data_IF_089350247539
#
_entry.id   IF_089350247539
#
_cell.length_a   1.000
_cell.length_b   1.000
_cell.length_c   1.000
_cell.angle_alpha   90.00
_cell.angle_beta   90.00
_cell.angle_gamma   90.00
#
_symmetry.space_group_name_H-M   'P 1'
#
loop_
_entity.id
_entity.type
_entity.pdbx_description
1 polymer ?
#
# COMPACT_ATOMS: atom_id res chain seq x y z
N UNK A 1 -27.15 16.68 16.39
CA UNK A 1 -26.96 15.89 15.00
C UNK A 1 -25.83 16.40 14.77
N UNK A 2 -25.10 14.98 14.56
CA UNK A 2 -23.83 14.98 13.43
C UNK A 2 -24.34 15.32 12.03
N UNK A 3 -23.36 15.89 11.24
CA UNK A 3 -23.54 15.60 9.75
C UNK A 3 -22.65 14.72 9.00
N UNK A 4 -23.41 14.05 8.33
CA UNK A 4 -22.49 12.83 7.88
C UNK A 4 -21.65 12.93 6.16
N UNK A 5 -20.35 12.66 6.29
CA UNK A 5 -19.61 12.96 5.41
C UNK A 5 -19.45 13.08 3.82
N UNK A 6 -20.83 11.54 3.69
CA UNK A 6 -20.96 10.79 2.35
C UNK A 6 -22.60 12.01 1.93
N UNK A 7 -23.27 12.02 2.65
CA UNK A 7 -24.77 12.98 2.28
C UNK A 7 -24.45 14.06 2.62
N UNK A 8 -23.84 14.63 3.41
CA UNK A 8 -23.79 15.86 3.68
C UNK A 8 -25.31 16.25 4.47
N UNK A 9 -25.88 15.13 4.74
CA UNK A 9 -27.41 15.91 5.79
C UNK A 9 -26.74 15.50 7.49
N UNK A 10 -27.41 16.38 7.95
CA UNK A 10 -27.54 15.33 9.99
C UNK A 10 -28.56 14.25 10.05
N UNK A 11 -27.77 13.70 10.80
CA UNK A 11 -27.85 12.31 11.05
C UNK A 11 -27.87 12.27 12.81
N UNK A 12 -28.92 10.96 13.03
CA UNK A 12 -28.65 10.27 14.98
C UNK A 12 -27.70 9.28 14.62
N UNK A 13 -28.32 8.75 13.38
CA UNK A 13 -27.18 7.22 13.87
C UNK A 13 -26.23 7.43 12.78
N UNK A 14 -25.07 6.84 13.38
CA UNK A 14 -23.59 6.41 12.81
C UNK A 14 -22.99 5.57 12.67
N UNK A 15 -22.57 4.65 11.68
CA UNK A 15 -21.84 3.88 11.61
C UNK A 15 -20.20 3.76 11.97
N UNK A 16 -19.95 2.62 12.71
CA UNK A 16 -18.13 2.08 12.47
C UNK A 16 -18.21 1.88 11.19
N UNK A 17 -17.35 2.83 10.31
CA UNK A 17 -17.15 2.51 9.10
C UNK A 17 -15.66 1.92 8.94
N UNK A 18 -15.55 1.59 8.10
CA UNK A 18 -13.67 0.92 7.69
C UNK A 18 -13.61 1.59 6.52
N UNK A 19 -12.36 2.52 6.55
CA UNK A 19 -12.12 3.44 5.66
C UNK A 19 -11.46 2.81 4.71
N UNK A 20 -10.80 1.66 4.98
CA UNK A 20 -9.82 0.79 3.80
C UNK A 20 -11.02 -0.58 4.51
N UNK A 21 -11.61 -1.49 3.22
CA UNK A 21 -12.58 -2.22 3.44
C UNK A 21 -12.15 -3.64 4.34
N UNK A 22 -13.01 -4.06 5.41
CA UNK A 22 -12.53 -4.94 6.34
C UNK A 22 -12.04 -6.46 5.39
N UNK A 23 -13.06 -6.98 4.49
CA UNK A 23 -12.68 -8.16 3.67
C UNK A 23 -11.21 -7.93 3.15
N UNK A 24 -10.42 -6.59 3.21
CA UNK A 24 -8.96 -6.66 2.48
C UNK A 24 -8.32 -6.45 3.80
N UNK A 25 -8.40 -7.13 5.46
CA UNK A 25 -7.95 -6.63 6.31
C UNK A 25 -7.52 -4.77 6.46
N UNK A 26 -8.64 -3.86 5.92
CA UNK A 26 -8.68 -2.43 6.55
C UNK A 26 -9.01 -2.63 8.25
N UNK A 27 -8.04 -1.81 9.02
CA UNK A 27 -8.54 -1.64 10.25
C UNK A 27 -8.09 -0.48 10.65
N UNK A 28 -8.75 0.77 9.70
CA UNK A 28 -9.08 2.06 10.01
C UNK A 28 -10.18 2.26 9.79
N UNK A 29 -10.79 3.32 11.16
CA UNK A 29 -12.43 3.14 11.27
C UNK A 29 -12.46 4.54 11.92
N UNK A 30 -13.79 4.89 10.97
CA UNK A 30 -14.27 6.38 11.06
C UNK A 30 -15.58 6.65 11.38
N UNK A 31 -16.47 7.31 12.38
CA UNK A 31 -17.54 7.28 13.22
C UNK A 31 -18.60 8.31 12.58
N UNK A 32 -18.15 9.26 10.94
CA UNK A 32 -18.39 10.13 10.45
C UNK A 32 -19.42 9.74 9.16
N UNK A 33 -19.78 8.71 9.08
CA UNK A 33 -21.06 8.19 8.00
C UNK A 33 -21.72 7.54 8.88
N UNK A 34 -23.12 7.78 7.77
CA UNK A 34 -24.62 7.37 8.78
C UNK A 34 -24.58 5.94 8.01
N UNK A 35 -25.41 5.12 9.13
CA UNK A 35 -25.89 3.85 8.55
C UNK A 35 -26.37 3.43 7.02
N UNK A 36 -27.21 4.22 6.46
CA UNK A 36 -27.98 4.40 4.93
C UNK A 36 -26.65 4.13 4.07
N UNK A 37 -25.52 5.60 4.07
CA UNK A 37 -24.71 5.71 3.62
C UNK A 37 -23.69 4.46 3.28
N UNK A 38 -23.10 4.22 4.37
CA UNK A 38 -22.33 3.16 4.95
C UNK A 38 -22.81 1.52 4.42
N UNK A 39 -23.92 1.19 4.46
CA UNK A 39 -24.50 0.07 3.66
C UNK A 39 -24.72 0.49 1.67
N UNK A 40 -24.81 1.43 1.42
CA UNK A 40 -24.87 1.73 0.14
C UNK A 40 -23.38 1.69 -0.38
N UNK A 41 -22.44 1.86 0.40
CA UNK A 41 -21.01 2.17 0.15
C UNK A 41 -20.19 0.69 -0.04
N UNK A 42 -20.81 -0.07 0.96
CA UNK A 42 -20.34 -1.38 1.11
C UNK A 42 -20.42 -2.29 0.03
N UNK A 43 -21.98 -2.33 -0.52
CA UNK A 43 -22.68 -2.25 -1.72
C UNK A 43 -22.34 -2.21 -3.19
N UNK A 44 -22.12 -1.11 -3.33
CA UNK A 44 -21.87 -0.23 -4.71
C UNK A 44 -20.25 0.02 -4.77
N UNK A 45 -19.70 0.60 -3.53
CA UNK A 45 -18.37 1.11 -3.72
C UNK A 45 -17.08 0.08 -3.52
N UNK A 46 -17.42 -0.07 -2.07
CA UNK A 46 -16.18 -1.24 -1.56
C UNK A 46 -16.14 -2.53 -2.60
N UNK A 47 -17.72 -3.16 -3.20
CA UNK A 47 -17.62 -4.19 -3.61
C UNK A 47 -17.03 -4.48 -5.00
N UNK A 48 -16.69 -3.36 -5.91
CA UNK A 48 -16.09 -3.30 -7.25
C UNK A 48 -14.26 -3.31 -7.12
N UNK A 49 -14.22 -3.13 -5.79
CA UNK A 49 -12.54 -3.07 -5.66
C UNK A 49 -12.01 -4.32 -4.85
N UNK A 50 -13.26 -4.74 -3.85
CA UNK A 50 -12.59 -6.01 -3.06
C UNK A 50 -13.07 -7.15 -4.03
N UNK A 51 -13.58 -7.17 -4.97
CA UNK A 51 -14.01 -8.19 -6.02
C UNK A 51 -13.00 -8.23 -6.91
N UNK A 52 -12.57 -7.43 -7.49
CA UNK A 52 -11.43 -7.12 -8.34
C UNK A 52 -10.85 -8.16 -8.65
N UNK A 53 -10.47 -8.50 -10.07
CA UNK A 53 -9.56 -9.89 -10.15
C UNK A 53 -8.15 -9.76 -9.40
N UNK A 54 -7.27 -9.09 -9.39
CA UNK A 54 -6.30 -8.61 -8.61
C UNK A 54 -6.32 -8.79 -7.17
N UNK A 55 -7.64 -8.28 -6.60
CA UNK A 55 -7.70 -8.14 -5.69
C UNK A 55 -7.94 -9.61 -4.86
N UNK A 56 -8.96 -10.42 -6.30
CA UNK A 56 -9.17 -11.84 -5.32
C UNK A 56 -7.78 -12.61 -5.25
N UNK A 57 -6.70 -12.48 -6.25
CA UNK A 57 -5.38 -13.06 -6.84
C UNK A 57 -5.02 -12.63 -4.90
N UNK A 58 -4.81 -11.48 -4.64
CA UNK A 58 -4.29 -11.13 -3.31
C UNK A 58 -4.69 -11.88 -2.34
N UNK A 59 -5.82 -11.92 -1.82
CA UNK A 59 -6.77 -12.05 -0.86
C UNK A 59 -6.21 -13.84 -1.02
N UNK A 60 -6.33 -14.16 -2.15
CA UNK A 60 -6.10 -16.16 -2.31
C UNK A 60 -4.69 -15.96 -1.89
N UNK A 61 -3.69 -15.57 -2.18
CA UNK A 61 -1.84 -15.48 -1.88
C UNK A 61 -2.02 -15.76 -0.29
N UNK A 62 -2.21 -14.16 0.60
CA UNK A 62 -2.45 -13.82 1.82
C UNK A 62 -3.38 -15.12 2.49
N UNK A 63 -4.33 -15.49 1.65
CA UNK A 63 -5.47 -16.42 3.02
C UNK A 63 -6.49 -15.84 3.36
N UNK A 64 -7.11 -14.72 2.95
CA UNK A 64 -7.58 -13.80 3.31
C UNK A 64 -9.38 -14.16 3.25
N UNK A 65 -9.93 -15.27 4.22
CA UNK A 65 -11.24 -15.26 3.87
C UNK A 65 -12.25 -14.55 3.55
N UNK A 66 -13.28 -14.54 2.81
CA UNK A 66 -14.31 -13.71 3.18
C UNK A 66 -15.61 -13.66 4.29
N UNK A 67 -16.50 -12.64 4.63
CA UNK A 67 -17.17 -13.09 5.43
C UNK A 67 -17.54 -14.77 6.33
N UNK A 68 -17.96 -14.96 5.29
CA UNK A 68 -18.58 -16.60 5.13
C UNK A 68 -17.50 -18.04 5.37
N UNK A 69 -15.76 -17.60 5.35
CA UNK A 69 -14.94 -18.05 6.00
C UNK A 69 -14.23 -18.79 4.45
N UNK A 70 -15.07 -18.53 3.34
CA UNK A 70 -14.64 -19.20 2.16
C UNK A 70 -13.34 -18.56 1.41
N UNK A 71 -12.46 -19.19 1.42
CA UNK A 71 -11.13 -18.48 0.49
C UNK A 71 -11.66 -18.11 -1.06
N UNK A 72 -11.38 -16.93 -1.71
CA UNK A 72 -11.78 -16.79 -3.07
C UNK A 72 -10.80 -17.54 -3.95
N UNK A 73 -11.24 -18.12 -4.86
CA UNK A 73 -10.52 -19.09 -5.62
C UNK A 73 -10.52 -18.07 -6.97
N UNK A 74 -9.46 -17.76 -7.60
CA UNK A 74 -9.13 -16.72 -8.25
C UNK A 74 -9.61 -17.50 -10.07
N UNK A 75 -9.88 -18.51 -10.03
CA UNK A 75 -9.98 -19.29 -11.42
C UNK A 75 -11.61 -20.15 -10.77
N UNK A 76 -12.23 -20.07 -10.05
CA UNK A 76 -13.79 -20.48 -9.76
C UNK A 76 -14.23 -20.09 -11.02
N UNK A 77 -15.27 -20.94 -11.46
CA UNK A 77 -16.50 -20.62 -12.52
C UNK A 77 -16.25 -21.89 -13.44
N UNK A 78 -16.36 -21.59 -14.41
CA UNK A 78 -17.28 -22.63 -15.49
C UNK A 78 -15.57 -22.04 -16.79
N UNK A 79 -15.26 -23.22 -16.87
CA UNK A 79 -13.70 -23.07 -17.75
C UNK A 79 -14.36 -24.18 -18.85
N UNK A 80 -13.36 -24.16 -20.05
CA UNK A 80 -13.41 -25.41 -21.26
C UNK A 80 -12.47 -25.90 -21.66
N UNK A 81 -11.75 -27.04 -22.41
CA UNK A 81 -10.79 -27.12 -22.99
C UNK A 81 -10.08 -26.41 -24.31
N UNK A 82 -9.01 -25.71 -24.45
CA UNK A 82 -9.24 -25.28 -25.81
C UNK A 82 -9.58 -25.97 -26.76
N UNK A 83 -10.35 -25.62 -27.67
CA UNK A 83 -10.61 -26.36 -28.62
C UNK A 83 -11.92 -26.86 -28.59
N UNK A 84 -12.60 -26.96 -27.69
CA UNK A 84 -13.61 -27.35 -27.04
C UNK A 84 -14.69 -26.88 -25.84
N UNK A 85 -15.75 -26.20 -26.85
CA UNK A 85 -16.91 -25.15 -25.97
C UNK A 85 -17.74 -25.91 -25.26
N UNK A 86 -17.84 -27.36 -25.45
CA UNK A 86 -18.67 -28.00 -24.76
C UNK A 86 -18.81 -28.98 -23.87
N UNK A 87 -17.42 -29.27 -23.63
CA UNK A 87 -16.82 -29.94 -21.82
C UNK A 87 -16.34 -28.94 -21.06
N UNK A 88 -17.47 -28.39 -20.15
CA UNK A 88 -17.41 -27.84 -19.21
C UNK A 88 -16.67 -28.33 -18.14
N UNK A 89 -16.05 -27.62 -17.93
CA UNK A 89 -14.47 -27.81 -16.54
C UNK A 89 -14.65 -27.06 -15.45
N UNK A 90 -14.63 -27.22 -14.13
CA UNK A 90 -14.52 -26.66 -12.92
C UNK A 90 -12.80 -26.91 -12.73
N UNK A 91 -12.74 -25.64 -12.04
CA UNK A 91 -10.88 -25.96 -11.35
C UNK A 91 -11.17 -26.57 -9.98
N UNK A 92 -10.84 -27.22 -9.41
CA UNK A 92 -11.13 -27.64 -7.51
C UNK A 92 -9.74 -27.34 -7.31
N UNK A 93 -9.97 -27.12 -6.10
CA UNK A 93 -8.58 -27.15 -5.24
C UNK A 93 -8.59 -28.03 -3.83
N UNK A 94 -7.69 -28.77 -3.65
CA UNK A 94 -7.56 -29.27 -2.46
C UNK A 94 -6.60 -28.76 -1.04
N UNK A 95 -7.18 -29.54 0.25
CA UNK A 95 -6.61 -28.40 1.21
C UNK A 95 -5.39 -28.32 1.07
N UNK A 96 -4.47 -29.06 0.22
CA UNK A 96 -2.84 -29.12 -0.25
C UNK A 96 -2.71 -27.48 -0.90
N UNK A 97 -3.99 -26.96 -1.78
CA UNK A 97 -3.44 -25.51 -2.44
C UNK A 97 -3.55 -26.92 -3.87
N UNK A 98 -3.44 -27.71 -4.20
CA UNK A 98 -3.23 -28.39 -5.27
C UNK A 98 -4.30 -28.77 -6.33
N UNK A 99 -4.46 -27.05 -7.44
CA UNK A 99 -5.15 -27.47 -8.36
C UNK A 99 -5.81 -28.37 -9.08
N UNK A 100 -6.75 -29.16 -9.30
CA UNK A 100 -7.31 -29.94 -10.20
C UNK A 100 -8.54 -29.82 -10.78
N UNK A 101 -8.43 -30.34 -12.81
CA UNK A 101 -9.60 -30.22 -12.92
C UNK A 101 -10.56 -31.12 -12.79
N UNK A 102 -12.16 -31.00 -12.88
CA UNK A 102 -13.34 -31.74 -12.42
C UNK A 102 -14.36 -31.38 -13.72
N UNK A 103 -14.14 -32.81 -14.45
CA UNK A 103 -15.84 -32.40 -15.52
C UNK A 103 -16.76 -32.21 -15.12
N UNK A 104 -17.59 -31.00 -15.71
CA UNK A 104 -18.59 -31.20 -14.98
C UNK A 104 -19.56 -31.76 -16.13
N UNK A 105 -20.26 -33.12 -15.99
CA UNK A 105 -20.85 -33.59 -16.67
C UNK A 105 -22.67 -32.64 -17.52
N UNK A 106 -22.33 -33.04 -19.07
CA UNK A 106 -23.48 -32.24 -19.73
C UNK A 106 -23.96 -32.69 -21.05
N UNK A 107 -24.52 -32.53 -21.32
CA UNK A 107 -25.11 -33.24 -22.73
C UNK A 107 -24.88 -31.34 -23.94
N UNK A 108 -23.81 -31.86 -24.85
CA UNK A 108 -23.22 -31.05 -25.62
C UNK A 108 -24.39 -30.29 -26.56
N UNK A 109 -24.02 -29.09 -26.64
CA UNK A 109 -25.07 -28.49 -26.82
C UNK A 109 -25.43 -28.88 -28.74
N UNK A 110 -24.65 -29.38 -29.43
CA UNK A 110 -24.80 -29.71 -31.02
C UNK A 110 -25.00 -31.51 -31.21
N UNK A 111 -25.95 -31.56 -29.97
CA UNK A 111 -25.96 -33.24 -29.74
C UNK A 111 -27.02 -33.33 -31.20
N UNK A 112 -27.08 -34.65 -32.21
CA UNK A 112 -27.89 -34.81 -33.11
C UNK A 112 -29.40 -35.04 -32.18
N UNK A 113 -30.22 -35.19 -32.96
CA UNK A 113 -31.64 -35.39 -32.52
C UNK A 113 -31.86 -36.90 -31.83
N UNK A 114 -31.18 -37.68 -32.67
CA UNK A 114 -31.15 -39.39 -32.04
C UNK A 114 -30.07 -39.65 -31.49
N UNK A 115 -28.37 -38.54 -31.10
CA UNK A 115 -27.37 -39.42 -30.42
C UNK A 115 -26.75 -38.14 -30.00
N UNK A 116 -26.72 -38.61 -28.66
CA UNK A 116 -25.71 -37.75 -27.90
C UNK A 116 -24.44 -38.12 -27.04
N UNK A 117 -23.23 -37.67 -26.87
CA UNK A 117 -22.37 -38.23 -25.63
C UNK A 117 -22.38 -37.31 -24.39
N UNK A 118 -22.28 -38.05 -23.18
CA UNK A 118 -22.17 -37.59 -22.10
C UNK A 118 -20.78 -37.60 -21.43
N UNK A 119 -19.63 -36.61 -21.05
CA UNK A 119 -18.74 -36.88 -20.60
C UNK A 119 -18.84 -36.55 -18.74
N UNK A 120 -17.94 -37.72 -18.40
CA UNK A 120 -18.47 -37.86 -16.67
C UNK A 120 -16.63 -37.33 -16.57
N UNK A 121 -16.18 -37.17 -15.55
CA UNK A 121 -15.30 -36.98 -14.60
C UNK A 121 -14.95 -38.40 -13.88
N UNK A 122 -13.66 -39.22 -14.05
CA UNK A 122 -13.15 -40.26 -13.83
C UNK A 122 -14.04 -41.20 -12.42
N UNK A 123 -13.64 -39.58 -11.75
CA UNK A 123 -13.73 -39.64 -9.82
C UNK A 123 -15.29 -40.40 -9.69
N UNK A 124 -16.30 -39.37 -10.89
CA UNK A 124 -17.70 -40.04 -10.62
C UNK A 124 -18.43 -41.69 -11.59
N UNK A 125 -17.05 -42.08 -11.42
CA UNK A 125 -17.66 -43.60 -12.28
C UNK A 125 -18.62 -44.87 -11.64
N UNK A 126 -18.38 -44.72 -10.22
CA UNK A 126 -18.97 -45.40 -9.38
C UNK A 126 -20.52 -44.58 -9.08
N UNK A 127 -20.94 -43.45 -9.70
CA UNK A 127 -22.02 -43.07 -9.57
C UNK A 127 -22.66 -42.55 -10.79
N UNK A 128 -22.09 -43.05 -12.18
CA UNK A 128 -22.59 -43.08 -13.58
C UNK A 128 -23.98 -42.89 -13.42
N UNK A 129 -24.62 -44.33 -13.29
CA UNK A 129 -25.90 -44.28 -13.71
C UNK A 129 -26.78 -43.32 -12.71
N UNK A 130 -26.29 -42.58 -11.71
CA UNK A 130 -27.66 -41.91 -10.91
C UNK A 130 -27.07 -40.35 -11.78
N UNK A 131 -25.88 -40.17 -12.13
CA UNK A 131 -25.61 -38.27 -12.66
C UNK A 131 -26.10 -38.84 -14.14
N UNK A 132 -25.99 -39.48 -15.21
CA UNK A 132 -27.08 -40.34 -16.17
C UNK A 132 -28.52 -39.65 -16.28
N UNK A 133 -29.09 -40.48 -14.79
CA UNK A 133 -30.46 -40.32 -14.59
C UNK A 133 -31.27 -38.84 -14.72
N UNK A 134 -29.72 -37.91 -13.66
CA UNK A 134 -30.44 -36.64 -13.52
C UNK A 134 -30.26 -35.74 -14.76
N UNK A 135 -29.38 -35.99 -15.46
CA UNK A 135 -28.88 -35.03 -16.76
C UNK A 135 -30.22 -35.46 -17.45
N UNK A 136 -30.82 -36.44 -17.71
CA UNK A 136 -31.97 -37.09 -18.73
C UNK A 136 -33.07 -36.37 -17.83
N UNK A 137 -33.46 -36.03 -17.02
CA UNK A 137 -34.21 -35.72 -16.25
C UNK A 137 -34.01 -33.90 -16.19
N UNK A 138 -33.52 -33.46 -16.30
CA UNK A 138 -32.86 -31.77 -16.11
C UNK A 138 -33.24 -31.88 -17.79
N UNK A 139 -32.89 -32.85 -18.58
CA UNK A 139 -33.14 -32.40 -20.30
C UNK A 139 -34.56 -32.54 -20.80
N UNK A 140 -35.35 -33.57 -19.44
CA UNK A 140 -37.00 -33.73 -20.04
C UNK A 140 -37.00 -35.41 -20.88
N UNK A 141 -35.09 -35.38 -21.16
CA UNK A 141 -35.53 -37.20 -21.75
C UNK A 141 -35.82 -38.29 -20.88
N UNK A 142 -37.04 -38.93 -20.96
CA UNK A 142 -37.32 -40.65 -20.67
C UNK A 142 -36.17 -41.28 -21.01
N UNK A 143 -35.65 -42.14 -19.63
CA UNK A 143 -34.67 -42.94 -19.83
C UNK A 143 -35.33 -44.07 -20.38
N UNK A 144 -36.37 -44.29 -20.47
CA UNK A 144 -36.51 -45.63 -21.18
C UNK A 144 -36.55 -45.95 -22.87
N UNK A 145 -35.86 -44.50 -23.04
CA UNK A 145 -35.77 -44.37 -24.96
C UNK A 145 -34.55 -43.93 -24.99
N UNK A 146 -33.70 -44.54 -24.20
CA UNK A 146 -31.99 -43.93 -24.26
C UNK A 146 -31.42 -45.19 -23.36
N UNK A 147 -30.45 -45.93 -25.16
CA UNK A 147 -29.92 -46.85 -24.10
C UNK A 147 -27.80 -46.56 -24.49
N UNK A 148 -27.58 -47.10 -23.92
CA UNK A 148 -25.67 -46.78 -23.59
C UNK A 148 -25.25 -47.44 -24.66
N UNK A 149 -24.64 -47.18 -25.99
CA UNK A 149 -24.53 -47.96 -26.55
C UNK A 149 -23.21 -47.75 -27.56
N UNK A 150 -21.99 -46.74 -26.63
CA UNK A 150 -20.86 -46.91 -26.73
C UNK A 150 -20.45 -46.04 -24.51
N UNK A 151 -19.59 -47.08 -24.70
CA UNK A 151 -18.60 -46.42 -23.07
C UNK A 151 -17.30 -46.32 -23.23
N UNK A 152 -16.52 -45.49 -23.22
CA UNK A 152 -15.15 -45.43 -23.34
C UNK A 152 -14.62 -44.94 -22.28
N UNK A 153 -12.94 -45.10 -22.10
CA UNK A 153 -12.27 -44.44 -21.17
C UNK A 153 -11.03 -43.81 -22.39
N UNK A 154 -10.90 -42.02 -22.13
CA UNK A 154 -10.54 -40.97 -22.85
C UNK A 154 -9.86 -40.53 -21.57
N UNK A 155 -8.24 -40.29 -21.76
CA UNK A 155 -7.42 -39.46 -21.62
C UNK A 155 -7.37 -37.97 -22.55
N UNK A 156 -7.91 -37.12 -21.76
CA UNK A 156 -8.06 -35.72 -21.89
C UNK A 156 -6.35 -34.95 -21.84
N UNK A 157 -5.31 -35.11 -22.84
CA UNK A 157 -4.12 -34.28 -22.51
C UNK A 157 -4.99 -33.14 -23.64
N UNK A 158 -5.74 -32.09 -22.89
CA UNK A 158 -5.79 -30.73 -23.98
C UNK A 158 -5.81 -29.33 -22.33
N UNK A 159 -4.77 -28.52 -22.59
CA UNK A 159 -4.84 -27.56 -21.60
C UNK A 159 -6.47 -27.03 -21.52
N UNK A 160 -6.83 -26.26 -20.27
CA UNK A 160 -7.76 -25.91 -19.95
C UNK A 160 -7.71 -24.18 -20.54
N UNK A 161 -8.17 -23.36 -20.99
CA UNK A 161 -8.50 -22.34 -21.18
C UNK A 161 -9.20 -21.32 -20.31
N UNK A 162 -8.65 -20.13 -19.67
CA UNK A 162 -9.31 -19.53 -17.99
C UNK A 162 -9.25 -17.97 -18.80
N UNK A 163 -10.59 -17.77 -18.90
CA UNK A 163 -11.12 -16.35 -19.18
C UNK A 163 -11.28 -15.15 -17.96
N UNK A 164 -10.13 -14.21 -18.10
CA UNK A 164 -10.68 -13.77 -16.25
C UNK A 164 -10.30 -12.12 -17.69
N UNK A 165 -11.66 -11.48 -17.02
CA UNK A 165 -12.25 -10.16 -16.64
C UNK A 165 -11.51 -9.33 -16.08
N UNK A 166 -10.98 -8.15 -16.46
CA UNK A 166 -10.10 -7.14 -15.54
C UNK A 166 -10.70 -6.06 -15.76
N UNK A 167 -11.55 -5.30 -14.71
CA UNK A 167 -12.10 -4.15 -14.73
C UNK A 167 -10.97 -2.62 -14.19
N UNK A 168 -10.85 -1.84 -15.45
CA UNK A 168 -10.22 -0.50 -15.09
C UNK A 168 -10.72 0.75 -14.89
N UNK A 169 -12.07 0.62 -14.05
CA UNK A 169 -12.05 1.79 -13.87
C UNK A 169 -13.32 1.48 -12.98
N UNK A 170 -13.97 0.68 -12.69
CA UNK A 170 -14.86 0.54 -10.75
C UNK A 170 -14.28 0.90 -9.58
N UNK A 171 -12.98 0.00 -9.79
CA UNK A 171 -12.47 -0.61 -8.59
C UNK A 171 -11.84 1.10 -8.04
N UNK A 172 -11.88 1.76 -9.12
CA UNK A 172 -11.17 3.53 -8.75
C UNK A 172 -12.28 4.22 -7.83
N UNK A 173 -13.50 3.71 -7.78
CA UNK A 173 -14.54 4.57 -7.00
C UNK A 173 -14.41 3.79 -5.57
N UNK A 174 -13.46 2.83 -5.41
CA UNK A 174 -13.65 2.58 -3.97
C UNK A 174 -12.27 3.17 -3.13
N UNK A 175 -10.92 3.38 -4.21
CA UNK A 175 -9.90 4.14 -4.05
C UNK A 175 -10.53 5.43 -3.49
N UNK A 176 -10.89 5.99 -4.28
CA UNK A 176 -11.72 7.61 -3.97
C UNK A 176 -12.29 7.75 -2.58
N UNK A 177 -13.11 6.72 -2.25
CA UNK A 177 -13.62 6.61 -0.99
C UNK A 177 -12.95 6.64 0.17
N UNK A 178 -11.78 5.81 -0.03
CA UNK A 178 -10.24 5.67 0.78
C UNK A 178 -10.17 6.83 1.11
N UNK A 179 -9.24 8.00 0.15
CA UNK A 179 -8.95 9.06 -0.07
C UNK A 179 -9.80 10.00 0.38
N UNK A 180 -11.06 10.45 0.16
CA UNK A 180 -11.86 11.07 0.59
C UNK A 180 -11.89 10.88 1.98
N UNK A 181 -12.53 9.48 2.70
CA UNK A 181 -12.87 9.70 4.16
C UNK A 181 -11.33 9.98 4.74
N UNK A 182 -10.23 9.07 4.33
CA UNK A 182 -9.15 9.73 5.30
C UNK A 182 -8.65 11.01 5.09
N UNK A 183 -8.97 11.43 4.47
CA UNK A 183 -8.83 13.13 4.30
C UNK A 183 -9.87 14.08 5.47
N UNK A 184 -11.39 13.71 5.30
CA UNK A 184 -12.03 14.00 5.77
C UNK A 184 -11.89 14.31 7.13
N UNK A 185 -11.43 13.07 7.74
CA UNK A 185 -11.09 12.54 9.11
C UNK A 185 -9.63 13.86 10.03
N UNK A 186 -8.73 13.73 8.58
CA UNK A 186 -7.47 14.11 9.42
C UNK A 186 -7.62 15.86 9.02
N UNK A 187 -8.27 16.25 8.00
CA UNK A 187 -8.37 17.78 7.87
C UNK A 187 -9.88 17.99 7.80
N UNK A 188 -10.49 18.76 9.11
CA UNK A 188 -11.42 19.35 9.07
C UNK A 188 -12.35 20.64 8.60
N UNK A 189 -11.48 21.18 7.63
CA UNK A 189 -11.79 22.20 6.97
C UNK A 189 -12.08 21.94 6.05
N UNK A 190 -11.35 20.51 5.04
CA UNK A 190 -11.40 20.11 3.86
C UNK A 190 -13.13 19.49 3.91
N UNK A 191 -13.63 18.96 4.25
CA UNK A 191 -14.82 18.41 4.38
C UNK A 191 -15.86 19.69 4.32
N UNK A 192 -15.71 20.66 5.07
CA UNK A 192 -16.81 21.89 5.44
C UNK A 192 -16.87 22.89 4.31
N UNK A 193 -15.27 23.04 3.38
CA UNK A 193 -15.44 24.78 2.76
C UNK A 193 -15.00 24.51 1.68
N UNK A 194 -14.68 23.09 1.17
CA UNK A 194 -14.32 22.56 -0.14
C UNK A 194 -15.22 22.33 -1.38
N UNK A 195 -15.00 21.97 -2.22
CA UNK A 195 -15.90 22.43 -3.35
C UNK A 195 -15.94 20.86 -3.90
N UNK A 196 -14.31 20.81 -4.45
CA UNK A 196 -14.17 19.61 -4.82
C UNK A 196 -14.51 18.33 -3.75
N UNK A 197 -14.42 18.82 -2.26
CA UNK A 197 -14.61 17.48 -1.35
C UNK A 197 -16.00 17.27 -1.51
N UNK A 198 -17.22 18.00 -2.00
CA UNK A 198 -18.89 18.65 -2.15
C UNK A 198 -19.00 17.18 -3.60
N UNK A 199 -18.43 17.76 -4.45
CA UNK A 199 -18.33 17.15 -6.10
C UNK A 199 -17.88 15.35 -5.42
N UNK A 200 -16.67 15.30 -4.39
CA UNK A 200 -16.51 13.52 -4.52
C UNK A 200 -17.25 13.02 -3.33
N UNK A 201 -17.79 13.71 -2.43
CA UNK A 201 -19.08 12.85 -1.44
C UNK A 201 -20.18 12.58 -2.15
N UNK A 202 -20.38 13.97 -3.29
CA UNK A 202 -21.73 13.21 -4.08
C UNK A 202 -21.71 11.97 -5.74
N UNK A 203 -20.27 11.79 -5.66
CA UNK A 203 -20.13 10.89 -6.80
C UNK A 203 -20.34 9.45 -6.18
N UNK A 204 -20.02 9.11 -4.77
CA UNK A 204 -20.03 8.48 -3.60
C UNK A 204 -21.44 8.29 -3.25
N UNK A 205 -21.66 9.08 -3.09
CA UNK A 205 -23.36 9.35 -2.19
C UNK A 205 -24.01 8.72 -3.50
N UNK A 206 -24.28 9.01 -4.98
CA UNK A 206 -25.02 8.68 -6.41
C UNK A 206 -24.15 7.11 -6.43
N UNK A 207 -23.00 6.76 -6.07
CA UNK A 207 -22.69 5.66 -6.75
C UNK A 207 -22.24 6.03 -8.66
N UNK A 208 -22.25 6.90 -8.79
CA UNK A 208 -21.87 7.50 -10.60
C UNK A 208 -20.22 7.42 -10.91
N UNK A 209 -20.31 6.26 -11.34
CA UNK A 209 -18.85 5.69 -12.07
C UNK A 209 -18.85 6.10 -13.29
N UNK A 210 -19.51 6.81 -14.09
CA UNK A 210 -19.99 7.52 -15.41
C UNK A 210 -18.60 9.11 -15.32
N UNK A 211 -19.38 9.74 -14.05
CA UNK A 211 -19.10 11.00 -13.76
C UNK A 211 -17.57 11.15 -13.37
N UNK A 212 -17.05 9.64 -12.71
CA UNK A 212 -15.51 9.75 -12.34
C UNK A 212 -14.71 10.57 -13.32
N UNK A 213 -14.92 10.23 -15.19
CA UNK A 213 -13.82 10.42 -15.91
C UNK A 213 -14.11 12.24 -15.92
N UNK A 214 -14.98 12.97 -15.54
CA UNK A 214 -15.49 14.16 -15.90
C UNK A 214 -14.60 15.20 -15.18
N UNK A 215 -13.97 14.51 -13.71
CA UNK A 215 -13.47 15.38 -13.04
C UNK A 215 -11.86 15.47 -12.46
N UNK A 216 -11.42 14.67 -13.37
CA UNK A 216 -9.79 14.63 -13.14
C UNK A 216 -9.37 14.23 -11.66
N UNK A 217 -10.15 13.15 -10.90
CA UNK A 217 -9.34 13.14 -10.10
C UNK A 217 -8.16 12.21 -9.89
N UNK A 218 -7.59 11.75 -10.84
CA UNK A 218 -6.94 10.44 -9.86
C UNK A 218 -5.20 10.48 -11.06
N UNK A 219 -4.33 10.32 -10.40
CA UNK A 219 -3.07 10.29 -10.87
C UNK A 219 -2.37 9.04 -10.97
N UNK A 220 -2.44 8.93 -11.64
CA UNK A 220 -2.21 7.33 -12.34
C UNK A 220 -3.30 6.31 -12.90
N UNK A 221 -3.16 4.84 -13.09
CA UNK A 221 -4.64 4.05 -13.94
C UNK A 221 -4.69 3.40 -12.55
N UNK A 222 -4.33 3.31 -11.59
CA UNK A 222 -4.59 2.15 -10.36
C UNK A 222 -3.28 1.22 -10.06
N UNK A 223 -2.55 1.04 -11.07
CA UNK A 223 -1.89 -0.56 -11.08
C UNK A 223 -0.87 -0.45 -11.37
N UNK A 224 0.10 1.57 -11.57
CA UNK A 224 1.10 1.60 -11.88
C UNK A 224 2.08 2.11 -10.75
N UNK A 225 2.43 0.93 -9.99
CA UNK A 225 3.64 1.50 -8.77
C UNK A 225 4.53 2.84 -8.84
N UNK A 226 5.03 3.21 -10.12
CA UNK A 226 5.49 4.49 -10.41
C UNK A 226 4.73 5.86 -9.70
N UNK A 227 3.63 5.80 -9.25
CA UNK A 227 2.75 6.73 -8.69
C UNK A 227 3.74 7.14 -7.08
N UNK A 228 4.21 5.84 -6.67
CA UNK A 228 4.28 5.82 -5.41
C UNK A 228 6.01 6.02 -5.05
N UNK A 229 6.76 6.21 -6.47
CA UNK A 229 8.56 7.16 -6.08
C UNK A 229 8.95 7.94 -5.26
N UNK A 230 8.30 9.08 -5.40
CA UNK A 230 7.83 10.21 -4.33
C UNK A 230 8.27 9.93 -2.82
N UNK A 231 7.52 8.56 -2.54
CA UNK A 231 7.54 7.91 -1.18
C UNK A 231 8.68 6.60 -0.76
N UNK A 232 9.32 6.07 -1.70
CA UNK A 232 10.25 5.14 -1.71
C UNK A 232 11.21 5.08 -0.69
N UNK A 233 11.42 6.38 -0.17
CA UNK A 233 12.40 6.75 0.29
C UNK A 233 11.97 6.49 2.20
N UNK A 234 10.22 6.99 2.12
CA UNK A 234 10.41 6.79 3.43
C UNK A 234 9.38 5.62 3.85
N UNK A 235 8.81 5.30 2.91
CA UNK A 235 8.04 3.63 2.84
C UNK A 235 8.35 2.81 1.92
N UNK A 236 8.23 1.35 2.45
CA UNK A 236 8.21 0.25 1.36
C UNK A 236 6.91 -0.52 1.44
N UNK A 237 6.59 -0.15 0.01
CA UNK A 237 5.18 -0.92 -0.08
C UNK A 237 5.39 -2.51 0.01
N UNK A 238 4.94 -3.06 1.02
CA UNK A 238 4.73 -4.81 1.20
C UNK A 238 3.94 -5.00 0.67
N UNK A 239 3.47 -6.17 0.18
CA UNK A 239 2.25 -7.37 0.01
C UNK A 239 1.23 -7.21 0.98
N UNK A 240 1.74 -7.25 2.51
CA UNK A 240 0.56 -7.42 3.54
C UNK A 240 0.77 -6.08 4.10
N UNK A 241 0.87 -4.97 3.56
CA UNK A 241 0.26 -3.50 4.18
C UNK A 241 -0.09 -2.41 3.30
N UNK A 242 -1.16 -1.69 3.74
CA UNK A 242 -1.45 -0.86 3.17
C UNK A 242 -1.17 0.70 3.67
N UNK A 243 -0.89 1.54 2.81
CA UNK A 243 -0.81 2.65 3.00
C UNK A 243 -1.26 4.26 2.17
N UNK A 244 -1.76 4.90 3.38
CA UNK A 244 -2.33 6.67 2.91
C UNK A 244 -1.71 7.49 2.79
N UNK A 245 -1.28 8.20 2.07
CA UNK A 245 -0.26 9.73 2.43
C UNK A 245 -1.05 10.87 1.91
N UNK A 246 -1.66 10.96 2.86
CA UNK A 246 -1.92 12.70 2.59
C UNK A 246 -1.07 13.91 2.86
N UNK A 247 -0.97 14.45 1.82
CA UNK A 247 0.17 15.88 1.64
C UNK A 247 -0.69 16.95 0.42
N UNK A 248 -0.06 18.43 0.86
CA UNK A 248 -0.46 19.40 0.06
C UNK A 248 0.57 19.22 -1.33
N UNK A 249 0.38 19.70 -2.53
CA UNK A 249 1.50 19.71 -3.40
C UNK A 249 1.24 20.89 -4.18
N UNK A 250 2.45 21.64 -4.09
CA UNK A 250 2.15 23.09 -4.71
C UNK A 250 1.61 22.93 -5.92
N UNK A 251 0.83 24.17 -5.62
CA UNK A 251 0.44 24.38 -7.59
C UNK A 251 -0.98 23.03 -8.18
N UNK A 252 -0.72 21.98 -7.22
CA UNK A 252 -1.41 20.68 -7.29
C UNK A 252 -2.47 21.05 -6.15
N UNK A 253 -2.17 21.32 -5.05
CA UNK A 253 -3.03 21.05 -3.66
C UNK A 253 -3.36 19.54 -3.15
N UNK A 254 -4.80 19.68 -2.44
CA UNK A 254 -4.85 18.29 -1.28
C UNK A 254 -4.56 17.07 -2.61
N UNK A 255 -3.44 15.88 -1.80
CA UNK A 255 -3.43 14.82 -2.89
C UNK A 255 -3.41 13.45 -1.56
N UNK A 256 -4.36 12.51 -1.92
CA UNK A 256 -3.90 11.53 -1.04
C UNK A 256 -3.25 10.12 -2.04
N UNK A 257 -1.93 9.58 -2.02
CA UNK A 257 -1.62 8.51 -2.26
C UNK A 257 -2.13 7.32 -1.74
N UNK A 258 -2.30 6.17 -2.34
CA UNK A 258 -2.68 5.05 -1.54
C UNK A 258 -2.37 4.33 -2.43
N UNK A 259 -1.77 2.81 -1.79
CA UNK A 259 -1.63 1.92 -2.10
C UNK A 259 -1.95 0.57 -1.38
N UNK A 260 -2.24 -0.46 -1.82
CA UNK A 260 -3.04 -1.40 -0.82
C UNK A 260 -2.64 -2.84 -1.90
N UNK A 261 -1.72 -3.33 -0.56
CA UNK A 261 -0.99 -5.10 -1.12
C UNK A 261 -0.12 -4.92 -2.14
N UNK A 262 0.77 -3.85 -2.04
CA UNK A 262 1.48 -3.49 -3.49
C UNK A 262 0.71 -3.92 -5.09
N UNK A 263 -0.72 -3.79 -5.15
CA UNK A 263 -1.26 -3.97 -6.13
C UNK A 263 -1.55 -3.30 -6.67
N UNK A 264 -2.32 -2.48 -5.82
CA UNK A 264 -3.50 -1.34 -6.48
C UNK A 264 -2.22 0.55 -6.17
N UNK A 265 -2.25 1.13 -6.62
CA UNK A 265 -1.36 2.71 -6.78
C UNK A 265 -1.83 3.45 -7.74
N UNK A 266 -2.30 4.44 -6.53
CA UNK A 266 -3.24 5.56 -6.78
C UNK A 266 -2.77 6.71 -6.16
N UNK A 267 -2.56 8.08 -7.07
CA UNK A 267 -3.21 9.13 -5.99
C UNK A 267 -4.27 10.18 -6.54
N UNK A 268 -5.22 10.50 -5.49
CA UNK A 268 -6.38 10.80 -5.15
C UNK A 268 -6.12 12.46 -5.52
N UNK A 269 -6.50 13.10 -6.37
CA UNK A 269 -6.69 15.04 -6.47
C UNK A 269 -7.82 14.72 -5.25
N UNK A 270 -7.86 15.56 -4.09
CA UNK A 270 -8.87 15.69 -3.93
C UNK A 270 -9.57 17.29 -3.05
N UNK A 271 -8.38 18.08 -3.72
CA UNK A 271 -8.91 19.69 -3.49
C UNK A 271 -7.41 20.27 -4.81
N UNK A 272 -7.84 21.34 -5.45
CA UNK A 272 -6.80 21.93 -5.83
C UNK A 272 -6.93 23.50 -4.74
N UNK A 273 -6.93 23.68 -3.46
CA UNK A 273 -6.47 24.25 -2.68
C UNK A 273 -5.20 23.70 -2.11
N UNK A 274 -4.03 24.00 -1.53
CA UNK A 274 -3.11 23.88 -0.76
C UNK A 274 -3.66 24.29 1.23
N UNK A 275 -3.44 22.89 2.02
CA UNK A 275 -3.64 22.74 3.09
C UNK A 275 -2.57 22.97 3.99
N UNK A 276 -2.39 23.67 4.78
CA UNK A 276 -1.71 23.32 6.11
C UNK A 276 -1.42 21.88 6.69
N UNK A 277 -0.74 21.08 6.60
CA UNK A 277 -0.68 19.78 6.69
C UNK A 277 0.69 19.64 7.98
N UNK A 278 0.38 19.20 8.75
CA UNK A 278 1.25 19.03 9.84
C UNK A 278 2.80 18.33 9.10
N UNK A 279 4.10 18.81 9.88
CA UNK A 279 4.96 18.00 9.15
C UNK A 279 5.39 17.72 7.75
N UNK A 280 4.52 18.43 7.09
CA UNK A 280 3.89 18.37 5.43
C UNK A 280 3.52 16.75 4.69
N UNK A 281 3.61 15.89 6.32
CA UNK A 281 2.48 14.85 5.14
C UNK A 281 1.95 13.84 6.34
N UNK A 282 0.78 13.39 6.29
CA UNK A 282 0.13 12.38 7.30
C UNK A 282 -0.20 11.01 6.84
N UNK A 283 0.71 9.96 7.25
CA UNK A 283 0.70 8.88 6.61
C UNK A 283 0.16 7.96 7.50
N UNK A 284 -0.97 7.40 7.05
CA UNK A 284 -1.67 6.26 7.67
C UNK A 284 -1.01 4.31 6.71
N UNK A 285 -0.54 4.13 8.27
CA UNK A 285 -0.19 2.74 8.09
C UNK A 285 -1.03 1.42 8.54
N UNK A 286 -1.54 0.55 7.38
CA UNK A 286 -2.14 -0.37 8.02
C UNK A 286 -1.67 -1.93 7.83
N UNK A 287 -1.03 -2.16 8.96
CA UNK A 287 -0.59 -3.21 9.16
C UNK A 287 -1.59 -4.93 9.29
N UNK A 288 -1.47 -5.56 8.12
CA UNK A 288 -2.31 -6.80 8.13
C UNK A 288 -2.09 -7.71 9.05
N UNK A 289 -0.54 -8.22 9.80
CA UNK A 289 -0.08 -8.79 10.10
C UNK A 289 -0.40 -8.93 12.06
N UNK A 290 -0.30 -7.55 12.08
CA UNK A 290 -0.75 -6.98 13.51
C UNK A 290 -2.29 -6.60 13.68
N UNK A 291 -2.93 -6.56 12.89
CA UNK A 291 -4.51 -5.85 12.69
C UNK A 291 -4.80 -4.92 13.19
N UNK A 292 -3.80 -3.73 12.80
CA UNK A 292 -3.56 -2.47 13.85
C UNK A 292 -3.40 -1.39 12.25
N UNK A 293 -3.99 0.15 12.49
CA UNK A 293 -3.97 1.30 11.81
C UNK A 293 -2.94 2.27 12.79
N UNK A 294 -1.93 2.68 12.50
CA UNK A 294 -1.08 3.91 13.08
C UNK A 294 -1.28 4.99 11.85
N UNK A 295 -1.35 6.27 12.38
CA UNK A 295 -1.04 7.51 11.72
C UNK A 295 0.55 7.81 12.18
N UNK A 296 1.02 8.25 11.33
CA UNK A 296 2.68 8.87 11.01
C UNK A 296 3.06 10.18 10.80
N UNK A 297 3.49 10.52 10.93
CA UNK A 297 4.61 11.75 9.95
C UNK A 297 5.77 11.34 9.42
N UNK A 298 6.53 12.18 8.47
CA UNK A 298 7.81 11.44 7.89
C UNK A 298 8.83 12.04 9.55
N UNK A 299 8.90 13.03 10.61
CA UNK A 299 9.55 12.84 10.94
C UNK A 299 9.63 11.64 12.20
N UNK A 300 8.11 11.14 12.60
CA UNK A 300 8.35 9.70 13.72
C UNK A 300 8.79 8.67 12.42
N UNK A 301 8.78 8.69 11.51
CA UNK A 301 9.60 7.84 10.68
C UNK A 301 10.84 7.84 10.74
N UNK A 302 11.67 8.86 10.85
CA UNK A 302 12.75 9.17 10.70
C UNK A 302 13.44 9.04 12.22
N UNK A 303 12.64 9.52 13.57
CA UNK A 303 13.06 9.07 14.87
C UNK A 303 12.68 7.58 15.28
N UNK A 304 11.93 6.56 14.47
CA UNK A 304 12.12 4.78 14.90
C UNK A 304 12.65 4.29 13.80
N UNK A 305 13.18 4.75 12.47
CA UNK A 305 13.71 3.87 11.78
C UNK A 305 15.53 4.00 11.65
N UNK A 306 16.11 5.19 12.25
CA UNK A 306 17.33 5.79 12.03
C UNK A 306 17.77 5.73 13.38
N UNK A 307 19.12 5.72 13.52
CA UNK A 307 19.98 5.67 14.64
C UNK A 307 20.40 6.98 15.24
N UNK A 308 20.82 7.75 16.06
CA UNK A 308 20.93 8.76 16.64
C UNK A 308 22.54 8.97 15.90
N UNK A 309 22.55 9.89 14.87
CA UNK A 309 23.59 10.23 14.05
C UNK A 309 25.01 10.59 15.22
N UNK A 310 26.07 10.05 15.19
CA UNK A 310 27.31 10.59 15.38
C UNK A 310 27.53 11.78 14.61
N UNK A 311 27.88 13.22 15.41
CA UNK A 311 28.76 13.69 14.87
C UNK A 311 30.14 13.68 14.02
N UNK A 312 30.17 13.93 12.86
CA UNK A 312 31.83 13.81 12.02
C UNK A 312 31.98 15.07 12.35
N UNK A 313 33.03 15.66 12.29
CA UNK A 313 34.01 17.05 11.73
C UNK A 313 34.92 16.66 10.70
N UNK A 314 34.92 18.24 9.69
CA UNK A 314 35.57 17.68 8.86
C UNK A 314 36.73 19.12 9.34
N UNK A 315 37.61 18.59 8.77
CA UNK A 315 39.09 19.56 9.93
C UNK A 315 39.60 19.89 8.81
N UNK A 316 40.22 21.58 8.92
CA UNK A 316 41.04 21.83 8.27
C UNK A 316 42.34 21.72 8.55
N UNK A 317 43.29 21.28 7.59
CA UNK A 317 44.87 20.84 8.13
C UNK A 317 45.66 21.78 7.28
N UNK A 318 46.82 22.35 7.84
CA UNK A 318 47.80 23.21 7.59
C UNK A 318 48.40 22.85 6.39
N UNK A 319 49.00 21.38 6.07
CA UNK A 319 49.23 20.91 5.13
C UNK A 319 48.81 19.46 4.87
N UNK A 320 49.28 18.71 4.14
CA UNK A 320 49.36 17.28 3.84
C UNK A 320 49.61 16.20 4.95
N UNK A 321 50.82 16.87 5.33
CA UNK A 321 51.59 15.46 6.76
C UNK A 321 50.34 15.57 7.95
N UNK A 322 50.53 17.37 8.20
CA UNK A 322 49.16 16.97 9.31
C UNK A 322 48.15 16.25 9.01
N UNK A 323 47.60 16.24 8.38
CA UNK A 323 46.21 15.62 7.57
C UNK A 323 46.54 13.92 7.98
N UNK A 324 47.32 13.82 7.30
CA UNK A 324 47.65 11.75 6.86
C UNK A 324 47.93 11.59 8.49
N UNK A 325 48.92 12.17 9.26
CA UNK A 325 49.21 11.97 10.30
C UNK A 325 47.80 11.63 11.44
N UNK A 326 46.92 12.98 11.62
CA UNK A 326 45.76 12.59 12.36
C UNK A 326 45.06 11.76 12.17
N UNK A 327 44.47 11.53 10.82
CA UNK A 327 44.22 10.22 10.10
C UNK A 327 44.13 8.63 10.58
N UNK A 328 45.50 8.48 10.36
CA UNK A 328 46.35 7.59 10.84
C UNK A 328 46.17 7.24 12.51
N UNK A 329 46.46 8.34 13.36
CA UNK A 329 45.92 8.43 14.60
C UNK A 329 44.60 8.01 14.99
N UNK A 330 43.66 8.96 14.25
CA UNK A 330 42.11 8.54 14.50
C UNK A 330 42.21 6.79 14.28
N UNK A 331 42.37 6.31 13.01
CA UNK A 331 42.07 4.93 12.33
C UNK A 331 42.72 3.64 13.74
N UNK A 332 44.09 4.08 14.35
CA UNK A 332 44.20 3.18 15.17
C UNK A 332 43.94 3.73 16.51
N UNK A 333 42.62 4.39 16.83
CA UNK A 333 42.09 4.99 18.44
C UNK A 333 43.00 5.45 19.10
N UNK A 334 44.15 6.22 18.82
CA UNK A 334 45.00 6.67 19.57
C UNK A 334 44.95 8.17 19.84
N UNK A 335 43.37 8.73 19.35
CA UNK A 335 43.01 10.02 19.59
C UNK A 335 41.19 10.29 19.69
N UNK A 336 41.04 11.23 20.65
CA UNK A 336 39.56 11.31 21.04
C UNK A 336 39.61 12.76 20.95
N UNK A 337 37.87 12.74 20.77
CA UNK A 337 37.59 14.08 21.10
C UNK A 337 37.24 14.82 22.58
N UNK A 338 37.73 15.86 23.24
CA UNK A 338 37.52 16.32 24.63
C UNK A 338 35.72 16.57 24.88
N UNK A 339 35.39 15.77 25.97
CA UNK A 339 33.75 15.78 26.21
C UNK A 339 33.47 16.47 27.35
N UNK A 340 32.80 17.86 27.26
CA UNK A 340 32.30 18.36 28.63
C UNK A 340 30.53 18.33 28.90
N UNK A 341 30.75 17.66 30.26
CA UNK A 341 29.42 17.30 30.76
C UNK A 341 28.95 16.53 29.73
N UNK A 342 29.42 15.36 28.99
CA UNK A 342 28.48 14.28 28.15
C UNK A 342 28.47 14.92 26.51
N UNK A 343 28.60 16.64 26.57
CA UNK A 343 28.74 17.30 25.11
C UNK A 343 29.88 17.40 24.89
N UNK A 344 30.10 17.55 23.31
CA UNK A 344 31.31 18.08 22.88
C UNK A 344 31.61 19.42 22.11
N UNK A 345 31.95 20.27 23.13
CA UNK A 345 32.50 22.02 22.82
C UNK A 345 32.76 22.29 21.83
N UNK A 346 32.90 23.39 21.44
CA UNK A 346 33.37 24.38 20.23
C UNK A 346 34.29 25.59 20.99
N UNK A 347 35.29 25.57 20.41
CA UNK A 347 36.33 26.46 20.91
C UNK A 347 36.47 27.71 19.84
N UNK A 348 37.05 29.20 20.55
CA UNK A 348 37.86 29.73 19.77
C UNK A 348 39.01 29.07 19.16
N UNK A 349 40.40 30.14 18.79
CA UNK A 349 41.68 30.04 18.50
C UNK A 349 42.51 30.17 19.23
N UNK A 350 41.71 30.62 20.77
CA UNK A 350 42.40 31.08 21.83
C UNK A 350 42.72 30.40 22.90
N UNK A 351 41.48 28.87 22.25
CA UNK A 351 41.43 27.80 23.43
C UNK A 351 40.37 28.38 24.29
N UNK A 352 39.52 29.24 24.39
CA UNK A 352 37.92 29.56 24.92
C UNK A 352 36.81 28.85 24.46
N UNK A 353 35.99 28.57 25.21
CA UNK A 353 34.90 27.89 25.09
C UNK A 353 34.58 29.04 24.34
N UNK A 354 33.58 28.41 23.09
CA UNK A 354 32.89 29.20 22.39
C UNK A 354 31.37 28.33 22.46
N UNK A 355 30.78 27.44 22.46
CA UNK A 355 29.88 26.86 22.83
C UNK A 355 30.08 25.63 23.68
N UNK A 356 29.02 25.17 24.88
CA UNK A 356 29.56 24.32 25.49
C UNK A 356 28.97 23.06 24.84
N UNK A 357 28.04 22.88 24.05
CA UNK A 357 27.47 22.02 22.82
C UNK A 357 27.41 22.44 21.31
N UNK A 358 28.25 21.70 20.79
CA UNK A 358 27.93 22.21 19.49
C UNK A 358 26.75 21.77 19.17
N UNK A 359 25.76 21.05 19.35
CA UNK A 359 24.13 21.21 18.76
C UNK A 359 23.37 22.26 18.97
N UNK A 360 24.30 23.04 20.41
CA UNK A 360 23.26 24.19 19.80
C UNK A 360 23.59 25.04 19.09
N UNK A 361 24.64 25.01 18.56
CA UNK A 361 25.59 25.96 17.17
C UNK A 361 24.92 25.55 16.30
N UNK A 362 24.68 24.22 15.94
CA UNK A 362 23.80 23.62 14.60
C UNK A 362 22.21 23.90 14.67
N UNK A 363 21.75 24.25 15.83
CA UNK A 363 20.26 24.57 15.92
C UNK A 363 19.83 26.22 14.99
N UNK A 364 20.99 27.02 15.02
CA UNK A 364 21.20 28.73 14.70
C UNK A 364 20.63 28.18 13.07
N UNK A 365 19.68 29.56 13.15
CA UNK A 365 19.49 29.21 11.45
C UNK A 365 20.34 30.14 10.53
N UNK A 366 20.74 30.92 10.61
CA UNK A 366 22.21 31.18 9.75
C UNK A 366 23.47 30.33 9.14
N UNK A 367 23.52 29.18 9.71
CA UNK A 367 23.78 27.92 9.30
C UNK A 367 23.59 27.79 7.73
N UNK A 368 24.40 27.07 6.60
CA UNK A 368 24.16 26.53 5.30
C UNK A 368 24.17 25.68 5.99
N UNK A 369 22.88 24.86 5.05
CA UNK A 369 22.48 23.73 5.30
C UNK A 369 22.45 22.69 3.80
N UNK A 370 23.57 21.52 3.85
CA UNK A 370 23.63 21.04 2.66
C UNK A 370 23.20 19.66 2.63
N UNK A 371 21.69 19.10 2.83
CA UNK A 371 21.62 17.47 2.18
C UNK A 371 22.52 16.95 1.15
N UNK A 372 23.67 16.10 1.61
CA UNK A 372 24.30 15.39 0.75
C UNK A 372 23.99 13.71 0.96
N UNK A 373 23.03 13.23 1.78
CA UNK A 373 22.16 11.93 1.88
C UNK A 373 21.26 11.60 0.96
N UNK A 374 20.78 10.30 1.26
CA UNK A 374 19.12 10.09 0.49
C UNK A 374 18.56 9.86 1.78
N UNK A 375 17.02 9.74 1.79
CA UNK A 375 16.27 8.96 3.07
C UNK A 375 16.47 7.87 2.69
N UNK A 376 17.18 6.94 1.79
CA UNK A 376 16.81 5.43 1.47
C UNK A 376 17.42 4.74 2.36
N UNK A 377 18.86 5.17 2.78
CA UNK A 377 19.87 4.09 3.45
C UNK A 377 21.08 5.35 4.33
N UNK A 378 21.05 6.70 3.77
CA UNK A 378 22.04 7.26 4.83
C UNK A 378 21.41 9.12 5.26
N UNK A 379 20.96 9.51 5.99
CA UNK A 379 20.75 11.11 5.88
C UNK A 379 21.86 11.89 6.29
N UNK A 380 22.35 12.31 5.44
CA UNK A 380 23.61 13.54 5.67
C UNK A 380 23.36 13.98 5.39
N UNK A 381 23.42 15.39 6.84
CA UNK A 381 23.27 16.65 6.85
C UNK A 381 24.28 17.40 7.04
N UNK A 382 25.12 17.77 6.11
CA UNK A 382 26.46 18.69 6.05
C UNK A 382 26.01 20.27 6.94
N UNK A 383 26.68 20.84 7.64
CA UNK A 383 26.37 22.01 7.82
C UNK A 383 28.15 23.04 7.96
N UNK A 384 27.62 23.45 7.51
CA UNK A 384 28.99 24.91 7.19
C UNK A 384 28.83 26.13 7.92
N UNK A 385 30.13 25.99 9.20
CA UNK A 385 30.22 26.81 9.73
C UNK A 385 30.29 28.49 9.44
N UNK A 386 29.21 29.20 9.96
CA UNK A 386 29.65 30.66 9.84
C UNK A 386 30.45 31.65 10.60
N UNK A 387 31.04 30.99 11.51
CA UNK A 387 32.37 31.62 11.92
C UNK A 387 33.35 30.35 12.24
N UNK A 388 34.90 30.83 12.97
CA UNK A 388 36.06 29.90 12.75
C UNK A 388 36.00 29.22 14.36
N UNK A 389 35.67 28.35 14.07
CA UNK A 389 35.45 27.07 15.31
C UNK A 389 36.44 26.04 15.15
N UNK A 390 36.62 25.28 16.59
CA UNK A 390 37.51 24.58 16.79
C UNK A 390 37.18 23.48 17.81
N UNK A 391 37.53 22.18 17.63
CA UNK A 391 37.53 20.98 18.72
C UNK A 391 38.95 21.05 19.14
N UNK A 392 38.84 20.38 20.04
CA UNK A 392 40.11 19.99 21.36
C UNK A 392 40.16 18.04 21.22
N UNK A 393 41.34 17.88 20.64
CA UNK A 393 41.13 16.38 20.56
C UNK A 393 42.59 15.83 21.52
N UNK A 394 42.23 14.93 22.19
CA UNK A 394 42.95 13.93 23.27
C UNK A 394 44.00 13.46 22.66
N UNK A 395 44.93 12.64 23.22
CA UNK A 395 45.75 13.41 24.32
C UNK A 395 46.51 14.46 24.47
N UNK A 396 46.56 15.39 23.16
CA UNK A 396 47.50 16.07 22.57
C UNK A 396 46.90 17.57 22.94
N UNK A 397 45.49 17.55 23.48
CA UNK A 397 45.12 19.09 23.63
C UNK A 397 44.89 20.50 22.65
N UNK A 398 45.11 18.99 21.47
CA UNK A 398 45.38 20.04 20.15
C UNK A 398 44.15 21.06 19.67
N UNK A 399 43.97 22.16 19.50
CA UNK A 399 42.88 22.64 18.63
C UNK A 399 42.56 22.63 17.14
N UNK A 400 42.06 21.83 16.63
CA UNK A 400 41.48 21.89 14.72
C UNK A 400 40.52 22.52 14.90
N UNK A 401 40.83 23.02 13.51
CA UNK A 401 39.74 24.19 12.86
C UNK A 401 38.73 23.12 12.04
N UNK A 402 37.56 23.25 12.41
CA UNK A 402 36.23 22.64 12.06
C UNK A 402 35.74 23.35 10.75
N UNK A 403 36.35 22.68 9.50
CA UNK A 403 35.22 23.53 8.30
C UNK A 403 33.89 23.31 8.60
N UNK A 404 33.74 21.85 8.78
CA UNK A 404 32.11 21.81 8.18
C UNK A 404 31.48 20.51 9.61
N UNK A 405 30.77 20.25 9.80
CA UNK A 405 29.91 19.27 10.91
C UNK A 405 28.83 18.26 10.27
N UNK A 406 28.89 16.83 9.82
CA UNK A 406 28.07 16.12 9.30
C UNK A 406 27.82 15.42 10.20
N UNK A 407 26.21 15.50 10.16
CA UNK A 407 25.55 14.61 10.55
C UNK A 407 24.94 13.42 9.68
N UNK A 408 25.33 12.00 10.08
CA UNK A 408 25.17 10.81 9.65
C UNK A 408 23.70 9.89 10.10
N UNK A 409 22.66 9.89 9.53
CA UNK A 409 21.77 9.15 10.32
C UNK A 409 21.71 7.84 9.22
N UNK A 410 22.36 6.62 9.99
CA UNK A 410 22.42 5.62 9.78
C UNK A 410 20.89 4.76 9.51
N UNK A 411 20.23 4.25 8.44
CA UNK A 411 18.86 3.44 8.49
C UNK A 411 19.07 2.15 9.10
N UNK A 412 18.31 1.79 10.20
CA UNK A 412 18.48 0.63 10.54
C UNK A 412 17.49 -0.32 10.81
N UNK A 413 16.28 0.40 10.20
CA UNK A 413 14.47 -0.32 10.05
C UNK A 413 13.95 0.03 8.76
N UNK A 414 14.03 -0.62 7.39
CA UNK A 414 13.34 -0.56 6.62
C UNK A 414 11.75 0.07 6.95
N UNK A 415 11.62 0.28 8.02
CA UNK A 415 10.09 0.67 8.82
C UNK A 415 9.59 0.74 9.87
N UNK A 416 8.63 1.36 10.32
CA UNK A 416 7.94 1.74 11.71
C UNK A 416 7.28 0.32 11.93
#
# INVERSE_FOLDING_TARGET
MKKCIICRKNRVEFSDEHVIPDSINGYYHIYTVCKPCNSKLGQNIDEPLTNHKFMEFQRYIMRIPGKKGIMPHPFDGINYFKGDEDTKVKLQQDKMGKITPYILPDIPRNSLDNSFSITLDKKDEKNMDKIINKILQRNGIPKENVSIVRNENKLIDKPIEVNLSIDTKKFKMGLLKIGYEFATENIKHYFLKDVKARTISNLLYKADFDGLDNHNLFIGNGLQKEVMIPFESLINPKEDFHYLILTSVKDLGLVCFINLFSTFFIGIHLSNKEYDIPNSMIIGINDTHEKKFKIVCPLEIVDTCYVEAPLRFVYEFNNQFEELDFYKAEKEGNINLYILNGHIPLFYKNGEIAYTNCADKLKQRQLIKNDLGNFKNYIITNHILDEELYVKILPSEKLFKVAEINIELERIKDHI
#
